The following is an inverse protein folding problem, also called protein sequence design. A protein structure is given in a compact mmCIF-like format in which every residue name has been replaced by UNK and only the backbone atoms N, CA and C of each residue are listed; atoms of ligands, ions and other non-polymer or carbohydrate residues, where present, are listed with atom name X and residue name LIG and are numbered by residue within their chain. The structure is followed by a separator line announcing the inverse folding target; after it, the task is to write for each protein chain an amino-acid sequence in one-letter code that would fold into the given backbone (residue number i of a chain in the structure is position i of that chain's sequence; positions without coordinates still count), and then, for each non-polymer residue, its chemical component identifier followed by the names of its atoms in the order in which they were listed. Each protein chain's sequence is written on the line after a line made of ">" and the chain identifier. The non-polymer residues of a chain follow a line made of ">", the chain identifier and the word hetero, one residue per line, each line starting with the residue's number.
data_IF_879078329693
#
_entry.id   IF_879078329693
#
_cell.length_a   1.000
_cell.length_b   1.000
_cell.length_c   1.000
_cell.angle_alpha   90.00
_cell.angle_beta   90.00
_cell.angle_gamma   90.00
#
_symmetry.space_group_name_H-M   'P 1'
#
loop_
_entity.id
_entity.type
_entity.pdbx_description
1 polymer ?
#
# COMPACT_ATOMS: atom_id res chain seq x y z
N UNK A 1 11.27 -6.66 29.50
CA UNK A 1 12.09 -6.96 28.33
C UNK A 1 11.35 -5.87 27.40
N UNK A 2 11.98 -5.15 27.16
CA UNK A 2 10.92 -3.43 26.76
C UNK A 2 11.66 -3.75 24.98
N UNK A 3 10.73 -4.19 24.27
CA UNK A 3 10.96 -3.83 22.69
C UNK A 3 11.02 -2.45 22.32
N UNK A 4 12.06 -2.08 22.02
CA UNK A 4 11.74 -0.29 21.24
C UNK A 4 11.62 -0.66 19.89
N UNK A 5 10.00 0.16 19.51
CA UNK A 5 9.62 -0.13 17.77
C UNK A 5 10.51 0.77 17.45
N UNK A 6 11.22 0.20 16.10
CA UNK A 6 12.26 0.25 15.10
C UNK A 6 11.34 1.23 14.57
N UNK A 7 11.74 2.70 15.07
CA UNK A 7 10.60 3.98 13.61
C UNK A 7 11.46 3.79 12.14
N UNK A 8 10.37 3.63 11.57
CA UNK A 8 10.83 3.93 9.99
C UNK A 8 10.35 4.44 9.62
N UNK A 9 10.65 5.60 8.78
CA UNK A 9 10.44 7.19 8.69
C UNK A 9 8.70 7.43 7.82
N UNK A 10 8.09 8.61 8.00
CA UNK A 10 7.59 9.17 7.20
C UNK A 10 5.86 8.35 7.75
N UNK A 11 5.71 9.23 8.52
CA UNK A 11 4.18 8.88 9.21
C UNK A 11 4.14 7.80 10.14
N UNK A 12 3.31 8.28 11.24
CA UNK A 12 3.54 7.38 12.75
C UNK A 12 2.30 6.58 12.86
N UNK A 13 2.27 5.59 11.69
CA UNK A 13 1.43 4.08 11.92
C UNK A 13 2.28 3.29 12.69
N UNK A 14 2.02 2.93 14.11
CA UNK A 14 1.79 1.85 15.13
C UNK A 14 1.77 0.65 14.40
N UNK A 15 2.51 -0.11 14.34
CA UNK A 15 2.00 -1.54 13.76
C UNK A 15 1.71 -2.32 14.80
N UNK A 16 0.05 -2.66 14.39
CA UNK A 16 -0.06 -3.96 15.23
C UNK A 16 0.72 -5.11 15.60
N UNK A 17 0.91 -5.48 17.04
CA UNK A 17 1.33 -6.53 16.75
C UNK A 17 0.88 -7.63 16.34
N UNK A 18 1.76 -8.82 15.62
CA UNK A 18 1.72 -9.88 14.24
C UNK A 18 0.94 -9.48 13.04
N UNK A 19 1.20 -8.26 13.01
CA UNK A 19 1.34 -7.80 11.44
C UNK A 19 2.79 -8.20 10.48
N UNK A 20 2.30 -9.16 9.64
CA UNK A 20 3.26 -9.14 8.75
C UNK A 20 3.23 -8.06 7.60
N UNK A 21 4.76 -7.85 7.47
CA UNK A 21 4.98 -6.61 6.10
C UNK A 21 5.31 -7.11 4.96
N UNK A 22 5.31 -6.66 3.59
CA UNK A 22 6.10 -7.26 2.62
C UNK A 22 6.10 -6.23 1.59
N UNK A 23 6.89 -5.91 1.12
CA UNK A 23 7.33 -5.21 -0.11
C UNK A 23 7.01 -6.39 -1.34
N UNK A 24 6.01 -5.72 -2.14
CA UNK A 24 5.48 -6.53 -3.43
C UNK A 24 5.55 -5.46 -4.72
N UNK A 25 6.51 -5.93 -5.96
CA UNK A 25 6.04 -4.79 -7.00
C UNK A 25 4.61 -5.26 -7.37
N UNK A 26 3.65 -3.72 -8.17
CA UNK A 26 2.71 -3.93 -8.96
C UNK A 26 2.82 -4.34 -10.02
N UNK A 27 2.25 -4.98 -10.84
CA UNK A 27 2.19 -6.13 -12.24
C UNK A 27 2.03 -4.73 -13.01
N UNK A 28 2.05 -4.55 -14.42
CA UNK A 28 1.73 -4.18 -15.21
C UNK A 28 -0.03 -3.59 -15.47
N UNK A 29 -0.63 -4.56 -14.67
CA UNK A 29 -2.00 -4.97 -14.78
C UNK A 29 -2.86 -4.40 -13.64
N UNK A 30 -2.26 -3.81 -12.94
CA UNK A 30 -2.34 -2.95 -11.45
C UNK A 30 -2.64 -4.09 -10.63
N UNK A 31 -1.73 -5.34 -10.70
CA UNK A 31 -2.21 -6.57 -9.73
C UNK A 31 -1.04 -6.73 -8.56
N UNK A 32 -1.68 -7.52 -7.41
CA UNK A 32 -0.50 -7.89 -6.85
C UNK A 32 -0.53 -9.39 -6.55
N UNK A 33 0.83 -9.97 -6.11
CA UNK A 33 -0.22 -11.71 -6.18
C UNK A 33 0.20 -12.06 -4.04
N UNK A 34 -0.24 -12.35 -3.58
CA UNK A 34 -0.52 -12.54 -2.36
C UNK A 34 -0.98 -14.34 -1.86
N UNK A 35 -0.33 -14.84 -1.08
CA UNK A 35 -0.43 -17.20 -1.30
C UNK A 35 -1.60 -16.92 -2.81
N UNK A 36 -0.99 -17.00 -3.86
CA UNK A 36 -0.83 -17.63 -4.94
C UNK A 36 -2.15 -16.97 -5.38
N UNK A 37 -3.05 -15.94 -4.65
CA UNK A 37 -4.25 -15.22 -5.34
C UNK A 37 -3.98 -13.92 -5.81
N UNK A 38 -4.40 -13.10 -6.70
CA UNK A 38 -4.35 -11.53 -7.44
C UNK A 38 -5.12 -10.93 -6.56
N UNK A 39 -4.99 -9.70 -6.28
CA UNK A 39 -5.46 -8.79 -5.74
C UNK A 39 -5.31 -7.68 -7.17
N UNK A 40 -5.93 -6.82 -7.24
CA UNK A 40 -5.84 -5.52 -7.48
C UNK A 40 -5.96 -4.60 -7.06
N UNK A 41 -4.94 -3.53 -7.27
CA UNK A 41 -4.61 -2.74 -6.53
C UNK A 41 -4.75 -1.13 -7.33
N UNK A 42 -4.11 -0.80 -8.35
CA UNK A 42 -4.44 0.11 -9.12
C UNK A 42 -3.32 0.15 -10.54
N UNK A 43 -3.92 0.59 -11.59
CA UNK A 43 -2.67 0.68 -12.46
C UNK A 43 -2.09 1.90 -12.49
N UNK A 44 -2.07 2.72 -11.73
CA UNK A 44 -1.45 4.15 -11.47
C UNK A 44 0.19 3.65 -10.71
N UNK A 45 0.04 2.33 -10.22
CA UNK A 45 1.08 2.07 -9.22
C UNK A 45 1.60 0.80 -10.25
N UNK A 46 1.57 0.28 -11.09
CA UNK A 46 2.28 -0.62 -12.42
C UNK A 46 3.57 -0.14 -12.13
N UNK A 47 4.36 -1.11 -11.61
CA UNK A 47 5.82 -1.15 -11.77
C UNK A 47 6.71 -0.85 -10.54
N UNK A 48 5.56 -0.04 -9.53
CA UNK A 48 6.33 0.28 -8.02
C UNK A 48 5.98 -0.83 -7.19
N UNK A 49 7.06 -1.00 -6.28
CA UNK A 49 6.96 -1.30 -4.91
C UNK A 49 6.11 -0.62 -4.15
N UNK A 50 4.78 -1.52 -3.30
CA UNK A 50 4.52 -1.16 -2.20
C UNK A 50 4.57 -2.01 -1.00
N UNK A 51 4.52 -1.76 -0.29
CA UNK A 51 4.03 -1.69 1.26
C UNK A 51 2.52 -2.72 1.02
N UNK A 52 2.86 -4.30 1.91
CA UNK A 52 1.55 -4.78 2.18
C UNK A 52 1.49 -5.13 3.39
N UNK A 53 0.61 -4.64 4.20
CA UNK A 53 0.97 -5.41 5.59
C UNK A 53 -0.37 -6.18 5.96
N UNK A 54 0.00 -7.39 6.47
CA UNK A 54 -1.09 -8.72 6.74
C UNK A 54 -1.47 -8.68 8.33
N UNK A 55 -2.61 -8.20 8.53
CA UNK A 55 -2.89 -8.52 9.92
C UNK A 55 -4.17 -9.25 10.07
N UNK A 56 -4.51 -10.02 10.99
CA UNK A 56 -6.00 -10.57 11.36
C UNK A 56 -7.16 -11.07 10.06
N UNK A 57 -6.04 -11.56 9.00
CA UNK A 57 -7.13 -11.83 7.82
C UNK A 57 -7.30 -11.11 6.40
N UNK A 58 -6.61 -9.73 6.97
CA UNK A 58 -6.26 -8.66 5.83
C UNK A 58 -5.39 -7.99 5.42
N UNK A 59 -5.36 -7.98 4.21
CA UNK A 59 -4.19 -7.46 3.52
C UNK A 59 -4.45 -6.38 3.22
N UNK A 60 -3.84 -5.41 4.11
CA UNK A 60 -3.93 -3.69 3.75
C UNK A 60 -2.59 -3.33 2.72
N UNK A 61 -2.89 -2.13 1.72
CA UNK A 61 -2.05 -1.67 1.33
C UNK A 61 -1.91 -0.43 1.75
N UNK A 62 -0.65 -0.15 1.91
CA UNK A 62 -0.08 1.53 2.38
C UNK A 62 0.77 1.93 1.10
N UNK A 63 0.27 2.82 0.05
CA UNK A 63 0.96 3.67 -0.99
C UNK A 63 0.24 4.45 -1.57
N UNK A 64 0.62 5.66 -1.36
CA UNK A 64 0.22 7.39 -1.63
C UNK A 64 -0.15 6.82 -3.63
N UNK A 65 -1.58 6.80 -3.81
CA UNK A 65 -1.98 6.79 -5.44
C UNK A 65 -1.35 8.20 -6.06
N UNK A 66 -0.78 8.70 -6.74
CA UNK A 66 -1.01 9.99 -7.57
C UNK A 66 -1.94 10.63 -7.91
N UNK A 67 -2.92 11.21 -7.96
CA UNK A 67 -3.67 11.57 -8.80
C UNK A 67 -3.71 13.26 -9.08
N UNK A 68 -3.82 13.30 -11.06
CA UNK A 68 -3.80 14.34 -10.92
C UNK A 68 -5.30 14.67 -12.09
N UNK A 69 -5.60 15.36 -11.74
CA UNK A 69 -7.34 15.81 -12.48
C UNK A 69 -7.36 16.62 -12.88
N UNK A 70 -7.81 17.35 -13.53
CA UNK A 70 -8.31 18.77 -14.05
C UNK A 70 -9.81 18.91 -14.59
N UNK A 71 -10.33 19.94 -14.25
CA UNK A 71 -11.68 19.94 -14.54
C UNK A 71 -11.67 21.53 -15.31
N UNK A 72 -12.51 21.68 -15.71
CA UNK A 72 -12.92 22.84 -16.49
C UNK A 72 -13.93 23.62 -15.91
N UNK A 73 -14.34 24.58 -14.65
CA UNK A 73 -14.69 25.43 -13.95
C UNK A 73 -15.65 26.11 -15.37
N UNK A 74 -17.20 26.47 -14.88
CA UNK A 74 -18.23 27.15 -15.61
C UNK A 74 -17.68 28.59 -15.22
N UNK A 75 -17.62 29.72 -16.30
CA UNK A 75 -17.06 31.01 -16.10
C UNK A 75 -18.70 31.48 -15.83
N UNK A 76 -19.10 31.92 -14.47
CA UNK A 76 -20.42 32.23 -14.49
C UNK A 76 -20.28 34.09 -14.88
#
# INVERSE_FOLDING_TARGET
>A
MNAIPEALGGGNTILPEGANIFSRKVARSGHISYEGRPYFISKTLAGRYIRLVVMDGRLIVDASIPLHKEYALASI
#
